data_IF_060899812687
#
_entry.id   IF_060899812687
#
_cell.length_a   1.000
_cell.length_b   1.000
_cell.length_c   1.000
_cell.angle_alpha   90.00
_cell.angle_beta   90.00
_cell.angle_gamma   90.00
#
_symmetry.space_group_name_H-M   'P 1'
#
loop_
_entity.id
_entity.type
_entity.pdbx_description
1 polymer ?
#
# COMPACT_ATOMS: atom_id res chain seq x y z
N UNK A 1 38.54 -12.59 -17.92
CA UNK A 1 37.68 -11.90 -17.68
C UNK A 1 36.69 -11.46 -18.31
N UNK A 2 35.37 -11.73 -18.31
CA UNK A 2 34.26 -11.45 -19.44
C UNK A 2 33.99 -10.68 -18.76
N UNK A 3 33.53 -9.85 -19.41
CA UNK A 3 33.02 -8.34 -19.53
C UNK A 3 31.95 -8.66 -20.05
N UNK A 4 30.65 -8.95 -18.88
CA UNK A 4 29.21 -9.18 -19.28
C UNK A 4 29.06 -8.06 -20.43
N UNK A 5 28.42 -8.65 -21.05
CA UNK A 5 27.76 -8.06 -22.06
C UNK A 5 26.37 -7.46 -21.41
N UNK A 6 25.97 -6.46 -21.50
CA UNK A 6 25.04 -5.78 -20.85
C UNK A 6 24.05 -5.81 -22.32
N UNK A 7 23.02 -6.84 -22.65
CA UNK A 7 22.80 -6.76 -23.92
C UNK A 7 21.53 -5.33 -23.93
N UNK A 8 21.29 -4.81 -24.48
CA UNK A 8 20.27 -3.71 -24.34
C UNK A 8 19.30 -4.45 -24.90
N UNK A 9 18.34 -5.08 -24.36
CA UNK A 9 16.78 -5.91 -24.68
C UNK A 9 15.98 -5.06 -24.25
N UNK A 10 15.37 -4.73 -25.30
CA UNK A 10 14.14 -3.99 -25.28
C UNK A 10 12.44 -5.59 -25.12
N UNK A 11 11.71 -4.63 -24.04
CA UNK A 11 10.61 -5.71 -24.08
C UNK A 11 9.34 -4.77 -24.26
N UNK A 12 8.26 -5.33 -25.12
CA UNK A 12 7.09 -4.65 -25.49
C UNK A 12 6.34 -4.54 -23.90
N UNK A 13 5.72 -2.58 -23.87
CA UNK A 13 5.61 -2.02 -22.73
C UNK A 13 4.04 -2.76 -22.50
N UNK A 14 3.03 -3.21 -22.98
CA UNK A 14 1.69 -4.04 -23.04
C UNK A 14 2.30 -5.42 -22.02
N UNK A 15 3.69 -6.21 -22.80
CA UNK A 15 3.78 -7.55 -21.92
C UNK A 15 4.24 -6.95 -20.36
N UNK A 16 5.42 -6.00 -20.42
CA UNK A 16 5.87 -5.07 -19.05
C UNK A 16 4.77 -4.71 -18.03
N UNK A 17 3.70 -4.51 -18.55
CA UNK A 17 2.39 -3.86 -17.48
C UNK A 17 2.10 -5.41 -17.27
N UNK A 18 1.69 -6.53 -17.97
CA UNK A 18 0.98 -7.87 -17.91
C UNK A 18 1.46 -8.33 -16.54
N UNK A 19 3.15 -8.57 -16.98
CA UNK A 19 3.74 -9.19 -15.81
C UNK A 19 4.00 -8.14 -14.37
N UNK A 20 4.05 -6.98 -14.43
CA UNK A 20 3.95 -6.32 -13.14
C UNK A 20 2.68 -6.53 -12.28
N UNK A 21 1.32 -6.37 -13.55
CA UNK A 21 -0.02 -6.57 -12.84
C UNK A 21 0.29 -7.95 -12.32
N UNK A 22 0.54 -9.23 -12.63
CA UNK A 22 0.80 -9.93 -12.69
C UNK A 22 1.99 -10.40 -11.45
N UNK A 23 2.40 -9.69 -10.92
CA UNK A 23 3.41 -10.51 -9.64
C UNK A 23 2.45 -9.21 -8.77
N UNK A 24 1.62 -8.16 -8.90
CA UNK A 24 0.57 -7.51 -8.08
C UNK A 24 -0.33 -8.92 -7.75
N UNK A 25 -1.47 -9.24 -8.66
CA UNK A 25 -2.13 -10.23 -8.51
C UNK A 25 -1.74 -11.28 -7.57
N UNK A 26 -0.65 -12.14 -7.59
CA UNK A 26 0.18 -12.52 -6.65
C UNK A 26 0.28 -12.72 -5.36
N UNK A 27 0.56 -11.24 -5.06
CA UNK A 27 0.41 -10.67 -3.67
C UNK A 27 -0.39 -10.52 -3.02
N UNK A 28 -1.70 -9.91 -3.92
CA UNK A 28 -2.96 -10.32 -4.03
C UNK A 28 -3.57 -10.38 -3.16
N UNK A 29 -3.63 -12.40 -3.91
CA UNK A 29 -3.97 -13.30 -3.88
C UNK A 29 -3.48 -13.86 -2.60
N UNK A 30 -2.00 -13.57 -1.94
CA UNK A 30 -1.04 -14.13 -0.87
C UNK A 30 -2.03 -13.25 0.00
N UNK A 31 -1.96 -12.22 0.11
CA UNK A 31 -2.93 -11.50 1.02
C UNK A 31 -4.24 -11.81 1.79
N UNK A 32 -5.24 -12.65 0.28
CA UNK A 32 -6.07 -12.73 0.61
C UNK A 32 -6.02 -14.28 1.61
N UNK A 33 -5.58 -15.09 1.15
CA UNK A 33 -4.94 -16.54 1.57
C UNK A 33 -4.78 -16.02 3.12
N UNK A 34 -3.66 -15.47 3.86
CA UNK A 34 -3.50 -15.02 5.04
C UNK A 34 -4.13 -14.53 5.49
N UNK A 35 -5.28 -13.84 5.07
CA UNK A 35 -6.37 -12.67 6.00
C UNK A 35 -7.32 -14.10 6.06
N UNK A 36 -7.61 -14.81 4.91
CA UNK A 36 -8.64 -16.28 5.16
C UNK A 36 -8.57 -17.39 6.13
N UNK A 37 -6.77 -17.64 6.21
CA UNK A 37 -6.54 -18.24 7.61
C UNK A 37 -6.35 -18.04 9.01
N UNK A 38 -6.17 -16.67 8.84
CA UNK A 38 -6.03 -16.01 10.35
C UNK A 38 -7.66 -15.75 10.79
N UNK A 39 -8.55 -15.05 9.92
CA UNK A 39 -10.56 -15.26 9.57
C UNK A 39 -10.90 -16.75 10.21
N UNK A 40 -10.07 -17.87 9.43
CA UNK A 40 -10.99 -19.16 9.84
C UNK A 40 -10.51 -19.59 11.67
N UNK A 41 -9.10 -19.32 11.85
CA UNK A 41 -8.81 -19.45 13.12
C UNK A 41 -9.15 -19.31 14.72
N UNK A 42 -9.03 -17.76 14.15
CA UNK A 42 -8.86 -16.31 15.17
C UNK A 42 -9.85 -15.74 15.08
N UNK A 43 -11.14 -15.55 14.23
CA UNK A 43 -12.54 -15.22 13.67
C UNK A 43 -11.57 -13.31 13.37
N UNK A 44 -12.68 -12.53 13.16
CA UNK A 44 -12.59 -11.09 12.83
C UNK A 44 -11.60 -10.58 13.44
N UNK A 45 -11.88 -10.52 14.83
CA UNK A 45 -11.38 -9.03 15.89
C UNK A 45 -9.96 -9.53 15.81
N UNK A 46 -9.68 -10.63 16.15
CA UNK A 46 -7.94 -11.00 15.99
C UNK A 46 -7.15 -10.56 14.79
N UNK A 47 -7.91 -11.65 14.09
CA UNK A 47 -7.67 -11.23 12.37
C UNK A 47 -7.40 -10.39 12.08
N UNK A 48 -8.18 -8.96 12.67
CA UNK A 48 -8.38 -7.09 12.20
C UNK A 48 -6.62 -6.88 12.96
N UNK A 49 -6.38 -7.43 14.31
CA UNK A 49 -5.26 -6.73 15.03
C UNK A 49 -4.50 -7.16 14.41
N UNK A 50 -3.89 -8.51 13.92
CA UNK A 50 -3.04 -8.90 13.19
C UNK A 50 -2.46 -8.37 12.54
N UNK A 51 -3.31 -8.21 11.45
CA UNK A 51 -3.20 -7.65 10.05
C UNK A 51 -2.78 -6.05 10.04
N UNK A 52 -3.37 -5.18 11.01
CA UNK A 52 -3.00 -3.95 10.94
C UNK A 52 -1.48 -3.82 11.73
N UNK A 53 -0.61 -4.63 12.86
CA UNK A 53 0.19 -4.83 13.11
C UNK A 53 1.33 -5.30 12.09
N UNK A 54 0.80 -6.49 11.03
CA UNK A 54 1.92 -6.65 9.90
C UNK A 54 1.71 -5.30 9.18
N UNK A 55 0.76 -5.33 8.80
CA UNK A 55 0.45 -3.71 7.43
C UNK A 55 1.08 -2.51 8.54
N UNK A 56 1.15 -2.00 9.87
CA UNK A 56 1.78 -1.06 10.28
C UNK A 56 3.61 -1.07 10.10
N UNK A 57 4.05 -2.53 10.68
CA UNK A 57 5.47 -2.32 11.07
C UNK A 57 5.79 -2.53 9.04
N UNK A 58 5.30 -3.75 8.56
CA UNK A 58 5.86 -3.04 7.17
C UNK A 58 5.86 -1.59 6.31
N UNK A 59 4.71 -1.10 6.47
CA UNK A 59 4.85 0.33 6.20
C UNK A 59 5.81 1.46 6.76
N UNK A 60 6.13 1.22 8.02
CA UNK A 60 6.73 1.74 8.82
C UNK A 60 8.36 1.57 8.15
N UNK A 61 8.51 0.64 7.69
CA UNK A 61 10.15 -0.03 7.34
C UNK A 61 10.22 0.84 5.74
N UNK A 62 8.98 0.67 5.03
CA UNK A 62 8.81 1.20 3.51
C UNK A 62 9.06 2.83 3.58
N UNK A 63 8.38 3.61 5.12
CA UNK A 63 8.27 5.31 4.95
C UNK A 63 9.36 5.79 5.35
N UNK A 64 10.32 4.66 6.26
CA UNK A 64 11.89 5.45 6.38
C UNK A 64 13.24 4.84 5.63
N UNK A 65 12.85 4.07 5.04
CA UNK A 65 13.09 4.05 3.20
C UNK A 65 12.87 5.21 2.36
N UNK A 66 11.85 5.33 2.30
CA UNK A 66 11.43 6.45 1.44
C UNK A 66 11.83 8.34 2.11
N UNK A 67 11.80 8.14 3.48
CA UNK A 67 12.74 9.66 3.59
C UNK A 67 14.11 9.53 3.36
N UNK A 68 14.87 8.24 3.63
CA UNK A 68 16.02 8.49 2.67
C UNK A 68 16.34 8.77 1.63
N UNK A 69 15.10 8.02 1.21
CA UNK A 69 15.12 8.82 -0.93
C UNK A 69 14.86 10.18 -1.03
N UNK A 70 14.00 10.64 0.19
CA UNK A 70 13.92 12.36 0.07
C UNK A 70 15.30 13.18 0.30
N UNK A 71 15.77 12.61 1.53
CA UNK A 71 16.80 13.17 1.65
C UNK A 71 17.85 13.15 1.16
N UNK A 72 18.35 12.09 0.41
CA UNK A 72 19.31 11.76 -0.73
C UNK A 72 18.70 12.76 -2.39
N UNK A 73 17.66 13.10 -2.51
CA UNK A 73 16.94 14.00 -3.73
C UNK A 73 17.04 15.34 -2.90
N UNK A 74 17.44 15.63 -2.05
CA UNK A 74 17.17 16.91 -1.10
C UNK A 74 15.74 17.34 -1.28
N UNK A 75 14.20 16.29 -1.53
CA UNK A 75 13.07 16.71 -1.12
C UNK A 75 12.42 16.89 -0.35
N UNK A 76 11.82 18.02 0.68
CA UNK A 76 11.24 17.68 1.99
C UNK A 76 10.19 16.61 2.04
N UNK A 77 9.99 16.70 3.75
CA UNK A 77 9.30 15.78 4.29
C UNK A 77 7.94 15.76 4.19
N UNK A 78 6.94 16.01 3.16
CA UNK A 78 5.68 17.22 3.18
C UNK A 78 4.81 15.63 2.12
N UNK A 79 4.11 15.76 2.62
CA UNK A 79 2.86 14.87 1.64
C UNK A 79 2.84 14.61 0.25
N UNK A 80 2.98 15.97 -0.15
CA UNK A 80 3.25 15.99 -1.68
C UNK A 80 4.48 15.76 -2.55
N UNK A 81 5.79 15.13 -1.64
CA UNK A 81 6.71 14.82 -2.23
C UNK A 81 6.63 12.93 -1.69
N UNK A 82 5.31 12.35 -1.16
CA UNK A 82 4.58 10.78 -1.09
C UNK A 82 5.49 9.80 -2.43
N UNK A 83 4.59 10.39 -3.10
CA UNK A 83 4.72 9.73 -4.55
C UNK A 83 5.75 9.74 -5.55
N UNK A 84 6.46 10.94 -5.19
CA UNK A 84 7.95 10.79 -5.54
C UNK A 84 8.96 9.84 -5.13
N UNK A 85 9.32 9.46 -3.72
CA UNK A 85 9.91 8.92 -3.16
C UNK A 85 8.85 7.29 -3.06
N UNK A 86 8.18 6.72 -3.44
CA UNK A 86 7.49 5.66 -3.05
C UNK A 86 8.29 4.51 -4.05
N UNK A 87 8.05 3.25 -3.42
CA UNK A 87 8.49 2.19 -4.47
C UNK A 87 7.39 1.33 -5.09
N UNK A 88 6.48 2.42 -5.31
CA UNK A 88 5.18 1.34 -5.66
C UNK A 88 5.88 1.57 -7.98
N UNK A 89 5.15 0.18 -7.75
CA UNK A 89 5.65 -0.21 -9.40
C UNK A 89 4.41 0.02 -10.22
N UNK A 90 4.21 1.81 -10.35
CA UNK A 90 3.36 2.62 -11.38
C UNK A 90 2.97 2.04 -12.31
N UNK A 91 4.33 1.17 -13.37
CA UNK A 91 3.94 0.62 -14.77
C UNK A 91 2.92 -0.11 -14.37
N UNK A 92 2.04 -1.18 -13.36
CA UNK A 92 0.97 -1.76 -12.76
C UNK A 92 -0.16 -0.98 -12.51
N UNK A 93 0.01 0.46 -12.30
CA UNK A 93 -1.10 0.83 -12.17
C UNK A 93 -1.25 2.00 -13.44
N UNK A 94 -2.44 1.51 -14.28
CA UNK A 94 -2.80 2.12 -15.27
C UNK A 94 -4.11 2.76 -15.75
N UNK A 95 -3.74 4.44 -15.92
CA UNK A 95 -5.33 4.96 -15.60
C UNK A 95 -5.99 4.46 -17.28
N UNK A 96 -6.17 4.10 -17.93
CA UNK A 96 -6.58 3.63 -18.99
C UNK A 96 -7.83 2.73 -18.74
N UNK A 97 -7.21 1.74 -16.92
CA UNK A 97 -8.20 1.03 -16.54
C UNK A 97 -9.11 1.31 -15.93
N UNK A 98 -9.37 2.62 -15.81
CA UNK A 98 -10.26 3.59 -15.00
C UNK A 98 -10.30 3.26 -13.39
N UNK A 99 -11.26 2.62 -12.94
CA UNK A 99 -11.85 2.00 -11.57
C UNK A 99 -11.01 0.53 -11.06
N UNK A 100 -10.53 0.32 -12.14
CA UNK A 100 -9.69 -0.76 -12.10
C UNK A 100 -7.94 -0.93 -12.25
N UNK A 101 -7.80 0.55 -12.30
CA UNK A 101 -6.01 0.94 -12.45
C UNK A 101 -5.60 0.52 -11.56
N UNK A 102 -6.01 0.37 -9.90
CA UNK A 102 -4.84 0.09 -9.61
C UNK A 102 -5.23 -1.86 -9.33
N UNK A 103 -3.66 -2.84 -9.24
CA UNK A 103 -4.14 -3.87 -9.70
C UNK A 103 -4.57 -4.58 -8.44
N UNK A 104 -3.97 -4.45 -7.19
CA UNK A 104 -4.62 -4.60 -6.00
C UNK A 104 -6.43 -4.62 -5.92
N UNK A 105 -7.00 -3.46 -6.20
CA UNK A 105 -8.30 -3.45 -6.27
C UNK A 105 -9.02 -4.62 -7.58
N UNK A 106 -8.42 -4.16 -8.59
CA UNK A 106 -8.43 -5.15 -9.59
C UNK A 106 -8.87 -7.01 -9.12
N UNK A 107 -7.80 -7.65 -8.46
CA UNK A 107 -7.64 -8.62 -8.14
C UNK A 107 -8.77 -8.58 -6.53
N UNK A 108 -9.17 -8.02 -5.97
CA UNK A 108 -9.78 -7.81 -4.54
C UNK A 108 -11.30 -7.94 -4.73
N UNK A 109 -11.91 -7.21 -5.78
CA UNK A 109 -13.10 -6.78 -6.18
C UNK A 109 -13.78 -8.62 -6.62
N UNK A 110 -13.03 -8.95 -7.54
CA UNK A 110 -13.56 -10.99 -7.97
C UNK A 110 -14.04 -11.66 -6.48
N UNK A 111 -12.89 -11.21 -5.59
CA UNK A 111 -13.33 -12.19 -4.06
C UNK A 111 -14.73 -11.61 -3.47
N UNK A 112 -14.91 -10.64 -3.79
CA UNK A 112 -15.91 -10.25 -2.49
C UNK A 112 -17.23 -10.56 -2.76
N UNK A 113 -18.08 -11.29 -3.54
CA UNK A 113 -18.94 -11.98 -3.85
C UNK A 113 -19.14 -13.07 -3.12
N UNK A 114 -18.23 -13.89 -3.23
CA UNK A 114 -17.91 -15.59 -2.68
C UNK A 114 -17.22 -15.32 -1.03
N UNK A 115 -16.31 -14.11 -1.09
CA UNK A 115 -15.85 -13.67 0.00
C UNK A 115 -16.29 -12.50 0.58
N UNK A 116 -17.80 -11.98 1.15
CA UNK A 116 -18.01 -10.68 1.86
C UNK A 116 -17.63 -10.39 3.00
N UNK A 117 -16.57 -11.37 3.85
CA UNK A 117 -15.95 -10.75 4.83
C UNK A 117 -14.37 -10.12 4.64
N UNK A 118 -14.06 -10.60 3.32
CA UNK A 118 -12.22 -10.23 2.90
C UNK A 118 -12.55 -8.66 2.62
N UNK A 119 -13.93 -7.95 2.44
CA UNK A 119 -13.90 -6.45 2.16
C UNK A 119 -13.36 -5.71 3.44
N UNK A 120 -13.60 -6.06 4.54
CA UNK A 120 -12.84 -5.52 5.68
C UNK A 120 -11.46 -5.43 5.80
N UNK A 121 -10.70 -6.42 5.46
CA UNK A 121 -9.88 -6.97 5.04
C UNK A 121 -8.11 -6.41 4.48
N UNK A 122 -9.30 -6.10 3.03
CA UNK A 122 -9.23 -5.25 1.81
C UNK A 122 -8.38 -4.01 2.16
N UNK A 123 -10.05 -3.57 2.77
CA UNK A 123 -9.79 -1.97 3.24
C UNK A 123 -8.51 -1.84 4.01
N UNK A 124 -8.86 -2.34 4.86
CA UNK A 124 -7.31 -2.26 6.16
C UNK A 124 -6.04 -1.99 5.35
N UNK A 125 -5.73 -2.89 4.57
CA UNK A 125 -4.88 -3.32 3.74
C UNK A 125 -4.24 -1.65 3.12
N UNK A 126 -5.13 -0.88 2.48
CA UNK A 126 -4.82 0.70 1.86
C UNK A 126 -4.84 1.34 3.16
N UNK A 127 -5.84 1.56 3.85
CA UNK A 127 -6.14 2.56 5.47
C UNK A 127 -5.06 2.43 6.14
N UNK A 128 -4.03 1.17 6.38
CA UNK A 128 -3.22 1.15 7.11
C UNK A 128 -2.22 1.32 6.92
N UNK A 129 -1.66 1.04 5.54
CA UNK A 129 -0.82 1.28 4.83
C UNK A 129 -0.12 3.11 3.94
N UNK A 130 -1.84 3.66 3.89
CA UNK A 130 -1.47 4.59 3.44
C UNK A 130 -1.03 5.78 4.63
N UNK A 131 -2.11 5.55 5.63
CA UNK A 131 -1.60 6.23 6.77
C UNK A 131 -0.72 6.24 7.30
N UNK A 132 -0.05 5.27 7.71
CA UNK A 132 1.40 4.60 8.63
C UNK A 132 2.52 5.42 7.53
N UNK A 133 2.24 5.38 5.99
CA UNK A 133 3.18 6.10 5.63
C UNK A 133 2.87 7.45 5.53
N UNK A 134 2.19 8.28 5.59
CA UNK A 134 1.68 9.44 5.70
C UNK A 134 2.78 9.93 6.89
N UNK A 135 2.21 9.80 7.93
CA UNK A 135 2.76 9.70 9.46
C UNK A 135 4.11 9.71 9.48
N UNK A 136 4.53 8.45 9.18
CA UNK A 136 6.06 8.04 9.63
C UNK A 136 6.79 9.05 8.08
N UNK A 137 6.81 9.47 7.07
CA UNK A 137 7.35 9.92 5.93
C UNK A 137 7.00 11.19 6.68
N UNK A 138 6.48 12.20 6.60
CA UNK A 138 5.88 13.95 7.30
C UNK A 138 6.28 13.83 8.09
N UNK A 139 6.45 13.26 9.89
CA UNK A 139 6.23 13.30 11.00
C UNK A 139 5.11 14.01 11.33
N UNK A 140 4.29 14.57 10.82
CA UNK A 140 3.00 14.98 11.42
C UNK A 140 1.91 15.49 10.49
N UNK A 141 1.78 15.03 9.73
CA UNK A 141 0.18 14.77 8.74
C UNK A 141 0.07 13.21 8.60
N UNK A 142 -1.25 13.20 9.00
CA UNK A 142 -2.23 12.01 8.70
C UNK A 142 -2.81 11.98 7.59
N UNK A 143 -3.82 10.89 7.73
CA UNK A 143 -3.94 10.49 6.39
C UNK A 143 -5.56 9.98 6.44
N UNK A 144 -6.36 9.93 5.60
CA UNK A 144 -7.58 9.56 5.38
C UNK A 144 -8.40 9.35 4.13
N UNK A 145 -8.37 7.91 3.84
CA UNK A 145 -9.61 7.52 2.31
C UNK A 145 -10.91 8.23 2.67
N UNK A 146 -11.50 8.93 1.57
CA UNK A 146 -12.70 9.61 1.53
C UNK A 146 -13.79 8.76 0.43
N UNK A 147 -12.83 8.03 -0.61
CA UNK A 147 -13.34 7.40 -1.31
C UNK A 147 -12.84 5.91 -1.70
N UNK A 148 -13.30 4.78 -2.13
CA UNK A 148 -12.62 3.70 -2.42
C UNK A 148 -13.51 2.77 -2.98
N UNK A 149 -12.83 2.24 -4.20
CA UNK A 149 -13.67 1.19 -5.29
C UNK A 149 -13.77 -0.09 -4.39
N UNK A 150 -13.18 -0.42 -3.46
CA UNK A 150 -13.39 -1.38 -2.56
C UNK A 150 -14.91 -1.27 -1.70
N UNK A 151 -14.85 0.01 -1.38
CA UNK A 151 -16.37 0.66 -0.96
C UNK A 151 -17.59 0.39 -2.26
N UNK A 152 -17.42 0.32 -3.13
CA UNK A 152 -18.43 0.81 -4.01
C UNK A 152 -18.48 2.08 -4.75
N UNK A 153 -17.44 2.88 -4.43
CA UNK A 153 -16.96 4.22 -5.26
C UNK A 153 -16.57 3.61 -6.40
N UNK A 154 -16.31 5.15 -7.41
CA UNK A 154 -15.38 4.71 -8.53
C UNK A 154 -14.27 5.32 -8.73
N UNK A 155 -13.52 5.89 -7.68
CA UNK A 155 -12.53 6.05 -7.58
C UNK A 155 -11.78 6.26 -6.16
N UNK A 156 -10.68 5.51 -5.94
CA UNK A 156 -9.75 5.93 -4.75
C UNK A 156 -9.62 7.58 -4.36
N UNK A 157 -9.85 8.07 -3.16
CA UNK A 157 -9.40 9.25 -2.77
C UNK A 157 -9.37 9.76 -1.92
N UNK A 158 -8.12 10.62 -1.37
CA UNK A 158 -7.83 10.57 0.39
C UNK A 158 -7.68 11.60 0.58
N UNK A 159 -7.33 12.43 1.73
CA UNK A 159 -7.11 13.74 2.20
C UNK A 159 -5.69 13.75 3.23
N UNK A 160 -4.84 14.33 3.22
CA UNK A 160 -3.67 14.42 4.44
C UNK A 160 -4.18 15.75 5.04
N UNK A 161 -3.97 15.95 6.57
CA UNK A 161 -3.72 16.64 7.05
C UNK A 161 -3.57 16.60 8.28
N UNK A 162 -2.75 18.14 9.09
CA UNK A 162 -1.76 17.68 10.21
C UNK A 162 -2.76 17.28 11.52
N UNK A 163 -1.71 16.55 12.45
CA UNK A 163 -1.96 15.76 13.69
C UNK A 163 -1.05 15.72 14.72
N UNK A 164 -1.27 16.34 15.85
CA UNK A 164 -0.39 16.97 16.73
C UNK A 164 -0.05 15.51 17.65
N UNK A 165 -0.79 14.51 17.59
CA UNK A 165 -0.32 13.38 17.61
C UNK A 165 0.29 12.72 17.26
N UNK A 166 0.78 12.46 15.85
CA UNK A 166 1.80 12.47 14.79
C UNK A 166 2.84 13.39 14.98
N UNK A 167 2.90 14.39 15.49
CA UNK A 167 3.92 15.03 15.96
C UNK A 167 4.99 14.60 16.75
N UNK A 168 4.03 13.73 18.09
CA UNK A 168 4.41 13.65 19.15
C UNK A 168 4.52 11.84 18.93
N UNK A 169 4.73 11.65 18.19
CA UNK A 169 5.14 10.14 17.69
C UNK A 169 4.21 9.30 17.55
N UNK A 170 2.42 9.84 18.11
CA UNK A 170 1.78 8.69 18.30
C UNK A 170 0.88 8.83 17.02
N UNK A 171 1.25 7.38 16.41
CA UNK A 171 0.95 6.80 15.21
C UNK A 171 -0.42 6.02 15.17
N UNK A 172 -1.59 6.73 14.04
CA UNK A 172 -3.26 5.98 14.08
C UNK A 172 -3.19 4.59 14.12
N UNK A 173 -2.36 3.77 13.92
CA UNK A 173 -2.40 2.11 14.11
C UNK A 173 -0.80 1.96 14.51
N UNK A 174 -0.25 2.18 15.48
CA UNK A 174 1.31 2.11 16.46
C UNK A 174 1.94 3.55 17.01
N UNK A 175 2.62 3.07 17.77
CA UNK A 175 3.82 4.06 18.95
C UNK A 175 5.21 3.75 18.40
N UNK A 176 5.88 5.04 18.27
CA UNK A 176 7.02 5.28 17.72
C UNK A 176 7.81 4.55 19.06
N UNK A 177 7.39 3.85 20.19
CA UNK A 177 7.94 3.51 21.03
C UNK A 177 7.31 1.95 21.90
N UNK A 178 8.09 0.84 20.83
CA UNK A 178 8.24 -0.51 21.44
C UNK A 178 9.88 -0.83 20.83
N UNK A 179 10.71 -0.37 21.73
CA UNK A 179 11.87 -1.14 21.47
C UNK A 179 12.54 -1.00 23.36
#
# INVERSE_FOLDING_TARGET
MNEDVVTNETIDKDYAIEEVRMACKHFGDLYFYFSKVLFEEFGEDKTSEILKKVLFERSEERAIAMRERAHENGDELIADNIISTTDVPFLGWVPEFEELHCPYGASWLLRFEENPWFKKFASLYCDVTDTTVAEVFTGDTSHKITKNILWGDKSCERIYFHDDKVSEGKYTYGNKNCK
#
